data_IF_878484427852
#
_entry.id   IF_878484427852
#
_cell.length_a   1.000
_cell.length_b   1.000
_cell.length_c   1.000
_cell.angle_alpha   90.00
_cell.angle_beta   90.00
_cell.angle_gamma   90.00
#
_symmetry.space_group_name_H-M   'P 1'
#
loop_
_entity.id
_entity.type
_entity.pdbx_description
1 polymer ?
#
# COMPACT_ATOMS: atom_id res chain seq x y z
N UNK A 1 11.41 3.66 -15.26
CA UNK A 1 9.80 4.14 -15.56
C UNK A 1 9.23 4.93 -15.29
N UNK A 2 8.62 5.99 -16.03
CA UNK A 2 8.23 7.29 -15.24
C UNK A 2 7.29 7.23 -14.09
N UNK A 3 6.46 5.88 -14.40
CA UNK A 3 5.50 5.60 -13.90
C UNK A 3 6.21 5.28 -12.19
N UNK A 4 7.44 4.83 -12.20
CA UNK A 4 8.01 4.62 -10.90
C UNK A 4 8.36 5.35 -10.27
N UNK A 5 8.50 6.71 -10.55
CA UNK A 5 9.32 7.58 -9.90
C UNK A 5 8.82 8.38 -8.82
N UNK A 6 7.54 8.60 -8.79
CA UNK A 6 6.87 9.18 -7.21
C UNK A 6 5.08 8.91 -7.44
N UNK A 7 4.53 9.13 -6.41
CA UNK A 7 3.33 8.98 -6.42
C UNK A 7 2.52 10.07 -7.01
N UNK A 8 3.16 11.64 -7.42
CA UNK A 8 2.34 12.46 -8.12
C UNK A 8 2.60 12.01 -9.79
N UNK A 9 3.56 11.27 -9.96
CA UNK A 9 3.91 10.76 -11.30
C UNK A 9 2.54 9.56 -11.86
N UNK A 10 1.95 9.34 -10.89
CA UNK A 10 0.97 8.14 -11.22
C UNK A 10 -0.38 8.61 -11.26
N UNK A 11 -0.59 9.50 -10.44
CA UNK A 11 -2.22 10.92 -9.86
C UNK A 11 -2.29 11.24 -11.99
N UNK A 12 -3.46 11.10 -12.35
CA UNK A 12 -4.41 11.79 -13.17
C UNK A 12 -3.58 13.12 -13.91
N UNK A 13 -3.05 13.06 -14.83
CA UNK A 13 -2.19 14.38 -15.37
C UNK A 13 -0.95 14.29 -14.90
N UNK A 14 -0.03 12.77 -14.37
CA UNK A 14 0.83 13.22 -13.86
C UNK A 14 1.61 12.69 -15.17
N UNK A 15 3.22 12.85 -15.27
CA UNK A 15 3.87 12.22 -16.15
C UNK A 15 3.92 10.77 -16.58
N UNK A 16 3.65 10.21 -15.42
CA UNK A 16 3.59 8.47 -15.66
C UNK A 16 2.13 8.44 -16.07
N UNK A 17 1.10 9.08 -15.85
CA UNK A 17 -0.03 8.54 -16.39
C UNK A 17 -0.04 8.65 -17.80
N UNK A 18 0.21 10.08 -18.15
CA UNK A 18 0.61 11.14 -19.59
C UNK A 18 1.30 9.56 -20.58
N UNK A 19 2.58 9.04 -20.04
CA UNK A 19 3.42 8.02 -20.31
C UNK A 19 2.11 6.78 -20.76
N UNK A 20 1.79 6.41 -19.48
CA UNK A 20 1.07 5.45 -20.16
C UNK A 20 -0.57 5.26 -21.06
N UNK A 21 -0.71 6.24 -21.06
CA UNK A 21 -1.72 6.65 -21.81
C UNK A 21 -1.51 6.97 -23.42
N UNK A 22 -0.05 7.28 -23.56
CA UNK A 22 0.51 7.74 -24.55
C UNK A 22 1.04 6.03 -24.84
N UNK A 23 1.67 5.35 -24.22
CA UNK A 23 2.06 3.95 -25.06
C UNK A 23 0.37 3.42 -25.17
N UNK A 24 -0.36 3.06 -24.69
CA UNK A 24 -1.97 2.79 -25.09
C UNK A 24 -2.06 3.04 -26.50
N UNK A 25 -2.79 4.05 -26.74
CA UNK A 25 -2.82 4.86 -27.85
C UNK A 25 -1.66 4.47 -29.06
N UNK A 26 -0.17 4.17 -29.00
CA UNK A 26 0.46 4.12 -29.45
C UNK A 26 0.73 2.86 -29.94
N UNK A 27 0.11 1.10 -29.20
CA UNK A 27 -0.11 0.33 -29.38
C UNK A 27 -1.40 -0.07 -30.21
N UNK A 28 -2.77 0.64 -29.79
CA UNK A 28 -3.58 0.88 -30.77
C UNK A 28 -3.53 1.58 -32.47
N UNK A 29 -2.39 2.33 -32.46
CA UNK A 29 -1.70 2.66 -33.54
C UNK A 29 -1.10 2.07 -34.22
N UNK A 30 -0.43 1.30 -34.17
CA UNK A 30 0.70 -0.16 -34.52
C UNK A 30 0.19 -1.02 -35.03
N UNK A 31 -0.92 -1.63 -33.95
CA UNK A 31 -1.89 -2.77 -34.57
C UNK A 31 -2.79 -2.08 -35.76
N UNK A 32 -3.34 -1.13 -36.02
CA UNK A 32 -3.98 -1.05 -36.76
C UNK A 32 -3.33 -1.03 -37.80
N UNK A 33 -1.97 0.14 -38.48
CA UNK A 33 -1.14 0.54 -39.48
C UNK A 33 -0.40 -1.57 -39.35
N UNK A 34 -0.25 -2.42 -38.83
CA UNK A 34 -0.25 -3.66 -38.85
C UNK A 34 -1.03 -4.57 -39.64
N UNK A 35 -2.16 -4.34 -39.24
CA UNK A 35 -3.77 -4.65 -40.32
C UNK A 35 -3.71 -4.10 -41.49
N UNK A 36 -3.63 -3.00 -41.66
CA UNK A 36 -3.60 -2.24 -42.81
C UNK A 36 -2.51 -2.65 -43.72
N UNK A 37 -0.71 -3.11 -43.13
CA UNK A 37 -0.23 -3.51 -43.95
C UNK A 37 -0.41 -5.04 -44.68
N UNK A 38 -1.35 -5.67 -43.62
CA UNK A 38 -1.76 -7.12 -44.25
C UNK A 38 -2.35 -6.95 -45.17
N UNK A 39 -3.41 -6.02 -45.35
CA UNK A 39 -4.39 -5.87 -46.72
C UNK A 39 -3.41 -4.89 -48.07
N UNK A 40 -2.43 -4.35 -47.24
CA UNK A 40 -2.02 -3.74 -48.84
C UNK A 40 -1.09 -4.78 -49.02
N UNK A 41 -0.30 -5.53 -48.34
CA UNK A 41 0.79 -6.48 -48.90
C UNK A 41 0.49 -7.59 -47.91
N UNK A 42 -0.19 -9.05 -48.56
CA UNK A 42 -0.46 -10.37 -48.09
C UNK A 42 0.62 -10.92 -47.74
N UNK A 43 0.44 -11.62 -46.36
CA UNK A 43 1.66 -12.42 -46.14
C UNK A 43 2.84 -11.58 -45.37
N UNK A 44 1.94 -10.24 -45.17
CA UNK A 44 3.31 -9.47 -44.03
C UNK A 44 3.61 -9.45 -42.48
N UNK A 45 2.04 -10.34 -42.07
CA UNK A 45 1.47 -10.86 -40.64
C UNK A 45 0.30 -11.26 -40.89
N UNK A 46 0.70 -12.68 -40.71
CA UNK A 46 -0.59 -14.05 -40.55
C UNK A 46 -0.91 -14.09 -38.88
N UNK A 47 -2.71 -13.22 -39.50
CA UNK A 47 -3.65 -12.76 -38.49
C UNK A 47 -4.26 -14.48 -38.30
N UNK A 48 -4.19 -15.58 -38.93
CA UNK A 48 -5.23 -16.44 -38.81
C UNK A 48 -4.18 -17.68 -37.40
N UNK A 49 -3.02 -17.29 -37.98
CA UNK A 49 -1.97 -17.97 -36.78
C UNK A 49 -1.68 -17.86 -35.22
N UNK A 50 -1.43 -15.75 -35.43
CA UNK A 50 -1.10 -15.37 -34.62
C UNK A 50 -2.10 -14.63 -33.68
N UNK A 51 -3.40 -14.77 -34.56
CA UNK A 51 -4.39 -13.66 -33.68
C UNK A 51 -3.87 -12.24 -34.14
N UNK A 52 -5.09 -11.22 -33.70
CA UNK A 52 -5.30 -9.48 -33.36
C UNK A 52 -4.02 -9.64 -32.61
N UNK A 53 -2.55 -8.43 -33.27
CA UNK A 53 -1.46 -8.43 -33.14
C UNK A 53 -2.05 -7.39 -31.62
N UNK A 54 -0.50 -7.48 -30.34
CA UNK A 54 -0.56 -6.71 -29.61
C UNK A 54 -1.77 -7.12 -28.50
N UNK A 55 -2.40 -8.58 -28.89
CA UNK A 55 -3.56 -8.86 -27.91
C UNK A 55 -3.11 -8.51 -26.36
N UNK A 56 -4.01 -8.62 -25.31
CA UNK A 56 -3.87 -9.00 -24.12
C UNK A 56 -3.26 -9.46 -23.48
N UNK A 57 -3.15 -10.95 -24.53
CA UNK A 57 -1.85 -12.07 -23.67
C UNK A 57 -0.51 -11.78 -23.98
N UNK A 58 -0.26 -10.87 -25.07
CA UNK A 58 1.26 -10.24 -25.55
C UNK A 58 1.54 -9.12 -24.80
N UNK A 59 0.27 -8.34 -23.77
CA UNK A 59 0.66 -7.35 -22.93
C UNK A 59 1.07 -8.14 -21.37
N UNK A 60 0.03 -9.10 -20.97
CA UNK A 60 0.13 -10.18 -20.03
C UNK A 60 1.87 -10.96 -20.09
N UNK A 61 2.00 -11.19 -21.36
CA UNK A 61 3.25 -11.99 -21.30
C UNK A 61 4.49 -11.09 -21.19
N UNK A 62 4.17 -9.83 -21.74
CA UNK A 62 5.61 -8.27 -21.41
C UNK A 62 5.40 -7.94 -20.14
N UNK A 63 4.46 -7.75 -19.52
CA UNK A 63 3.93 -7.54 -17.76
C UNK A 63 4.87 -8.59 -16.58
N UNK A 64 4.59 -9.96 -17.50
CA UNK A 64 5.04 -10.73 -16.27
C UNK A 64 6.80 -10.46 -16.46
N UNK A 65 7.34 -10.88 -17.51
CA UNK A 65 8.66 -10.72 -17.66
C UNK A 65 8.94 -9.25 -17.67
N UNK A 66 8.66 -8.41 -18.02
CA UNK A 66 9.12 -7.30 -17.43
C UNK A 66 9.03 -7.15 -15.41
N UNK A 67 8.14 -7.89 -14.90
CA UNK A 67 8.00 -7.70 -13.23
C UNK A 67 8.96 -8.67 -12.78
N UNK A 68 9.12 -10.00 -13.24
CA UNK A 68 10.22 -10.98 -13.49
C UNK A 68 11.86 -9.89 -12.90
N UNK A 69 11.67 -9.83 -14.22
CA UNK A 69 13.18 -8.90 -14.58
C UNK A 69 13.23 -8.17 -13.28
N UNK A 70 12.69 -7.20 -12.71
CA UNK A 70 12.32 -6.20 -11.99
C UNK A 70 12.44 -7.15 -10.09
N UNK A 71 11.61 -7.67 -10.27
CA UNK A 71 11.79 -8.89 -8.62
C UNK A 71 13.12 -9.28 -8.56
N UNK A 72 13.65 -9.45 -9.74
CA UNK A 72 15.28 -10.49 -9.71
C UNK A 72 15.98 -9.51 -9.27
N UNK A 73 16.33 -8.44 -10.27
CA UNK A 73 17.09 -6.70 -9.73
C UNK A 73 16.86 -6.72 -8.58
N UNK A 74 15.94 -6.38 -7.63
CA UNK A 74 15.67 -5.95 -6.05
C UNK A 74 16.03 -7.46 -5.33
N UNK A 75 15.64 -8.50 -5.43
CA UNK A 75 16.04 -9.66 -4.69
C UNK A 75 17.39 -10.09 -4.45
N UNK A 76 18.48 -9.53 -5.72
CA UNK A 76 19.51 -9.51 -5.38
C UNK A 76 19.88 -8.76 -4.49
N UNK A 77 20.07 -8.25 -3.87
CA UNK A 77 20.64 -7.54 -2.40
C UNK A 77 20.32 -7.71 -1.24
N UNK A 78 18.80 -8.05 -0.84
CA UNK A 78 18.51 -8.33 -0.04
C UNK A 78 18.85 -10.36 0.09
N UNK A 79 18.77 -10.82 -0.93
CA UNK A 79 18.75 -12.05 -0.45
C UNK A 79 20.30 -12.68 -0.25
N UNK A 80 21.31 -11.70 -0.99
CA UNK A 80 22.71 -11.72 -0.66
C UNK A 80 23.29 -11.20 0.68
N UNK A 81 22.60 -10.48 1.31
CA UNK A 81 22.70 -10.14 2.93
C UNK A 81 22.09 -11.32 3.28
N UNK A 82 20.87 -11.99 3.28
CA UNK A 82 20.35 -12.69 4.00
C UNK A 82 21.82 -14.27 4.31
N UNK A 83 21.64 -14.43 3.01
CA UNK A 83 22.23 -15.91 2.27
C UNK A 83 23.72 -15.74 3.10
N UNK A 84 24.37 -14.45 2.92
CA UNK A 84 25.82 -13.91 3.68
C UNK A 84 25.85 -14.13 5.05
N UNK A 85 24.75 -13.63 5.53
CA UNK A 85 24.21 -13.54 7.10
C UNK A 85 23.98 -15.15 7.67
N UNK A 86 23.37 -16.26 6.92
CA UNK A 86 22.95 -17.52 7.32
C UNK A 86 24.44 -18.01 7.00
N UNK A 87 25.69 -17.98 6.27
CA UNK A 87 26.43 -18.27 6.12
C UNK A 87 27.38 -18.32 6.98
N UNK A 88 27.79 -16.96 7.17
CA UNK A 88 28.80 -16.68 8.10
C UNK A 88 28.72 -16.46 9.13
N UNK A 89 26.87 -16.03 9.94
CA UNK A 89 26.70 -16.23 11.66
C UNK A 89 27.05 -16.98 12.60
N UNK A 90 27.96 -17.43 13.21
CA UNK A 90 28.08 -18.01 14.24
C UNK A 90 27.23 -18.46 15.17
N UNK A 91 26.23 -17.46 15.34
CA UNK A 91 25.03 -17.70 16.25
C UNK A 91 24.18 -18.68 15.73
N UNK A 92 24.00 -18.76 14.20
CA UNK A 92 23.57 -20.11 14.00
C UNK A 92 23.85 -21.04 13.62
N UNK A 93 25.57 -20.84 14.05
CA UNK A 93 26.31 -22.58 13.01
C UNK A 93 26.32 -22.22 11.73
N UNK A 94 27.05 -21.09 11.24
CA UNK A 94 27.68 -20.99 9.65
C UNK A 94 28.85 -21.59 9.69
N UNK A 95 29.46 -21.36 8.74
CA UNK A 95 30.81 -22.32 7.96
C UNK A 95 32.01 -22.06 8.93
N UNK A 96 31.94 -23.35 9.78
CA UNK A 96 33.03 -23.79 10.89
C UNK A 96 32.58 -23.96 12.82
N UNK A 97 31.27 -23.78 12.51
CA UNK A 97 31.15 -23.41 13.87
C UNK A 97 29.65 -24.86 13.77
N UNK A 98 29.66 -25.34 15.22
CA UNK A 98 28.40 -26.77 14.69
C UNK A 98 26.66 -26.02 14.70
N UNK A 99 26.19 -26.35 13.55
CA UNK A 99 24.62 -25.39 13.45
C UNK A 99 23.92 -25.91 15.08
N UNK A 100 23.37 -24.77 15.40
CA UNK A 100 22.83 -24.60 16.31
C UNK A 100 21.08 -24.82 15.62
N UNK A 101 20.94 -25.44 14.63
CA UNK A 101 19.75 -25.85 13.97
C UNK A 101 19.72 -27.41 14.61
N UNK A 102 18.61 -27.47 15.60
CA UNK A 102 18.68 -29.30 15.25
C UNK A 102 17.06 -29.01 13.94
N UNK A 103 17.76 -30.50 13.21
CA UNK A 103 17.16 -30.60 11.94
C UNK A 103 16.39 -31.33 12.48
N UNK A 104 14.75 -30.62 13.45
CA UNK A 104 13.67 -31.39 13.39
C UNK A 104 13.09 -32.13 12.26
N UNK A 105 13.06 -31.37 11.52
CA UNK A 105 12.79 -32.14 10.08
C UNK A 105 13.74 -32.87 8.61
N UNK A 106 14.99 -33.50 9.04
CA UNK A 106 15.21 -34.50 8.02
C UNK A 106 15.00 -35.23 7.72
N UNK A 107 13.96 -35.39 6.65
CA UNK A 107 13.23 -36.82 5.87
C UNK A 107 14.54 -38.00 5.88
N UNK A 108 14.26 -38.51 6.81
CA UNK A 108 14.54 -40.33 6.86
C UNK A 108 13.83 -40.69 5.92
N UNK A 109 14.75 -41.76 5.38
CA UNK A 109 14.33 -42.53 4.44
C UNK A 109 13.20 -43.55 5.59
N UNK A 110 11.51 -43.60 4.86
CA UNK A 110 10.77 -44.01 5.39
C UNK A 110 9.56 -42.99 6.75
N UNK A 111 10.39 -42.04 6.90
CA UNK A 111 9.07 -40.40 7.64
C UNK A 111 8.51 -40.54 6.53
N UNK A 112 7.22 -40.94 6.50
CA UNK A 112 5.80 -39.96 6.01
C UNK A 112 5.16 -38.96 7.04
N UNK A 113 5.09 -37.58 6.19
CA UNK A 113 4.63 -36.91 6.45
C UNK A 113 3.17 -37.09 7.30
N UNK A 114 2.77 -37.19 8.62
CA UNK A 114 1.65 -36.91 9.51
C UNK A 114 0.46 -36.54 9.18
N UNK A 115 -0.69 -35.96 8.75
CA UNK A 115 -1.35 -34.48 8.42
C UNK A 115 -1.56 -34.52 10.07
N UNK A 116 -1.19 -33.28 10.35
CA UNK A 116 -1.76 -33.05 11.43
C UNK A 116 -3.04 -32.59 11.68
N UNK A 117 -3.82 -33.04 12.69
CA UNK A 117 -5.21 -33.11 13.24
C UNK A 117 -5.57 -31.15 13.04
N UNK A 118 -6.57 -30.65 12.66
CA UNK A 118 -6.88 -29.67 12.23
C UNK A 118 -7.00 -28.36 13.74
N UNK A 119 -6.70 -29.34 15.28
CA UNK A 119 -7.47 -28.70 16.26
C UNK A 119 -6.38 -27.44 16.65
N UNK A 120 -5.08 -27.75 16.73
CA UNK A 120 -4.22 -26.73 16.91
C UNK A 120 -3.94 -25.22 16.14
N UNK A 121 -4.46 -25.32 14.90
CA UNK A 121 -3.54 -24.29 14.07
C UNK A 121 -4.77 -22.94 13.94
N UNK A 122 -6.59 -23.78 14.39
CA UNK A 122 -7.74 -22.73 14.46
C UNK A 122 -7.14 -21.67 15.60
N UNK A 123 -7.06 -22.42 16.84
CA UNK A 123 -7.22 -21.98 18.02
C UNK A 123 -6.14 -20.72 18.66
N UNK A 124 -5.14 -21.44 18.10
CA UNK A 124 -3.80 -20.32 18.63
C UNK A 124 -3.77 -19.25 17.52
N UNK A 125 -4.51 -19.10 16.57
CA UNK A 125 -4.27 -17.57 15.46
C UNK A 125 -5.38 -16.93 16.00
N UNK A 126 -6.74 -17.56 16.31
CA UNK A 126 -7.60 -16.46 17.03
C UNK A 126 -7.08 -16.11 18.33
N UNK A 127 -6.34 -16.80 18.81
CA UNK A 127 -6.04 -16.00 20.22
C UNK A 127 -5.23 -15.21 20.17
N UNK A 128 -4.08 -15.23 19.04
CA UNK A 128 -3.30 -14.19 18.92
C UNK A 128 -3.44 -12.87 17.99
N UNK A 129 -4.88 -13.02 17.71
CA UNK A 129 -5.41 -11.92 16.81
C UNK A 129 -5.43 -10.89 18.28
N UNK A 130 -5.81 -11.17 19.41
CA UNK A 130 -6.47 -9.70 19.93
C UNK A 130 -5.59 -8.58 19.76
N UNK A 131 -5.74 -7.83 18.66
CA UNK A 131 -4.63 -6.56 18.57
C UNK A 131 -4.63 -6.17 20.10
N UNK A 132 -3.93 -5.74 20.77
CA UNK A 132 -3.43 -4.82 22.00
C UNK A 132 -3.82 -3.36 21.29
N UNK A 133 -4.28 -2.70 21.30
CA UNK A 133 -3.87 -1.54 20.96
C UNK A 133 -2.28 -0.68 21.26
N UNK A 134 -2.03 0.47 20.30
CA UNK A 134 -0.56 0.55 20.59
C UNK A 134 -0.69 1.64 21.77
N UNK A 135 0.31 1.40 22.88
CA UNK A 135 0.17 2.10 24.00
C UNK A 135 0.05 3.67 23.79
N UNK A 136 0.64 4.49 22.78
CA UNK A 136 0.37 5.84 22.04
C UNK A 136 -1.23 6.02 21.76
N UNK A 137 -1.68 5.06 21.21
CA UNK A 137 -3.22 5.76 21.04
C UNK A 137 -4.66 5.42 22.43
N UNK A 138 -3.96 5.13 23.59
CA UNK A 138 -4.17 4.95 24.47
C UNK A 138 -3.89 6.45 25.70
N UNK A 139 -2.93 6.47 25.27
CA UNK A 139 -2.37 7.93 25.77
C UNK A 139 -2.84 9.43 24.88
N UNK A 140 -2.66 9.29 24.04
CA UNK A 140 -3.68 10.19 23.14
C UNK A 140 -5.07 10.49 23.36
N UNK A 141 -5.70 8.82 23.84
CA UNK A 141 -7.26 9.01 23.80
C UNK A 141 -7.53 10.23 25.64
N UNK A 142 -6.38 9.25 26.30
CA UNK A 142 -6.45 10.08 27.70
C UNK A 142 -6.25 12.06 27.59
N UNK A 143 -5.47 11.83 27.02
CA UNK A 143 -5.14 13.76 26.79
C UNK A 143 -6.36 14.31 26.39
N UNK A 144 -6.53 13.92 25.26
CA UNK A 144 -7.87 14.54 24.81
C UNK A 144 -8.99 14.73 25.53
N UNK A 145 -9.14 13.17 26.50
CA UNK A 145 -9.87 13.53 27.36
C UNK A 145 -10.22 14.57 28.51
N UNK A 146 -8.96 14.50 29.12
CA UNK A 146 -8.19 15.40 29.69
C UNK A 146 -8.94 16.85 29.18
N UNK A 147 -8.54 17.36 28.12
CA UNK A 147 -8.50 19.13 27.67
C UNK A 147 -9.93 18.84 26.75
N UNK A 148 -10.64 18.18 27.01
CA UNK A 148 -12.23 18.14 26.78
C UNK A 148 -12.40 19.06 28.33
N UNK A 149 -12.84 18.10 29.25
CA UNK A 149 -13.15 18.37 30.88
C UNK A 149 -12.62 20.08 31.42
N UNK A 150 -11.32 19.91 30.88
CA UNK A 150 -11.15 21.57 31.42
C UNK A 150 -11.47 22.40 30.61
N UNK A 151 -11.55 22.72 29.32
CA UNK A 151 -12.75 23.29 28.21
C UNK A 151 -14.07 23.82 28.67
N UNK A 152 -14.83 22.37 29.12
CA UNK A 152 -16.31 22.62 29.58
C UNK A 152 -15.94 23.47 31.54
N UNK A 153 -14.53 22.87 32.41
CA UNK A 153 -15.20 23.69 33.77
C UNK A 153 -15.03 24.91 32.75
N UNK A 154 -13.58 25.77 32.20
CA UNK A 154 -13.55 27.17 32.30
C UNK A 154 -14.83 27.90 31.70
N UNK A 155 -15.45 27.23 30.67
CA UNK A 155 -16.95 27.20 29.86
C UNK A 155 -17.52 28.09 31.03
N UNK A 156 -17.99 26.90 31.86
CA UNK A 156 -18.68 27.53 32.74
C UNK A 156 -18.68 28.32 33.99
N UNK A 157 -17.20 28.23 34.49
CA UNK A 157 -16.81 29.01 35.46
C UNK A 157 -16.35 30.21 34.91
N UNK A 158 -16.55 30.91 33.25
CA UNK A 158 -16.71 32.08 32.68
C UNK A 158 -18.16 32.63 32.75
N UNK A 159 -18.95 31.43 32.73
CA UNK A 159 -19.98 32.15 32.23
C UNK A 159 -20.91 32.36 33.20
N UNK A 160 -20.52 32.21 34.61
CA UNK A 160 -21.25 32.19 36.10
C UNK A 160 -20.34 33.81 36.21
N UNK A 161 -19.43 34.09 35.91
CA UNK A 161 -18.56 35.02 36.38
C UNK A 161 -18.71 36.24 35.27
N UNK A 162 -19.85 36.36 34.11
CA UNK A 162 -20.03 37.45 33.38
C UNK A 162 -21.09 38.45 34.17
N UNK A 163 -20.82 39.66 34.27
CA UNK A 163 -21.94 40.58 35.08
C UNK A 163 -22.64 40.23 34.30
N UNK A 164 -24.37 40.27 35.05
CA UNK A 164 -25.36 40.56 34.49
C UNK A 164 -25.46 41.35 33.41
N UNK A 165 -24.45 43.13 34.09
CA UNK A 165 -25.10 44.40 33.30
C UNK A 165 -24.12 44.37 32.13
N UNK A 166 -23.20 43.89 31.77
CA UNK A 166 -22.75 43.89 30.02
C UNK A 166 -23.61 43.09 29.06
N UNK A 167 -24.77 42.13 29.41
CA UNK A 167 -25.33 41.44 28.78
C UNK A 167 -26.47 42.30 28.14
N UNK A 168 -27.08 43.08 29.26
CA UNK A 168 -28.24 44.07 28.80
C UNK A 168 -27.62 45.56 27.99
N UNK A 169 -26.34 46.20 28.30
CA UNK A 169 -25.68 46.79 27.42
C UNK A 169 -25.45 46.21 26.36
N UNK A 170 -25.19 45.22 25.76
CA UNK A 170 -24.80 44.49 24.53
C UNK A 170 -26.01 44.57 23.43
N UNK A 171 -27.40 43.95 24.17
CA UNK A 171 -28.67 43.93 23.66
C UNK A 171 -29.66 45.11 23.28
N UNK A 172 -29.35 46.24 24.11
CA UNK A 172 -30.02 47.50 23.69
C UNK A 172 -28.94 48.50 22.71
N UNK A 173 -29.04 48.11 21.44
CA UNK A 173 -28.82 48.82 20.28
C UNK A 173 -29.78 48.97 19.29
N UNK A 174 -31.25 49.62 19.86
CA UNK A 174 -31.94 50.14 18.50
C UNK A 174 -31.59 50.63 17.81
N UNK A 175 -31.36 50.43 16.40
CA UNK A 175 -31.98 51.18 15.03
C UNK A 175 -31.92 52.64 15.00
N UNK A 176 -30.94 52.69 14.44
CA UNK A 176 -30.36 54.03 14.11
C UNK A 176 -31.17 54.11 12.67
N UNK A 177 -32.38 54.08 12.55
CA UNK A 177 -33.47 53.53 11.00
C UNK A 177 -34.64 54.68 11.63
N UNK A 178 -34.48 56.03 12.25
CA UNK A 178 -36.03 57.07 12.12
C UNK A 178 -35.29 58.04 12.03
N UNK A 179 -34.45 58.62 11.65
CA UNK A 179 -34.11 60.20 11.86
C UNK A 179 -33.33 60.66 10.34
N UNK A 180 -33.72 60.64 9.22
CA UNK A 180 -34.03 61.89 8.33
C UNK A 180 -34.63 61.73 6.87
N UNK A 181 -35.38 61.35 7.48
CA UNK A 181 -36.72 61.83 6.44
C UNK A 181 -36.79 63.38 6.30
#
# INVERSE_FOLDING_TARGET
MEVTDNIDAIKPGGKGFISSVRVRLLHGAVRRRLMQLEREKPGYFDVDKWGVPINDLHCLGTISVYSVAFAQREGDRRFRNIANHMILSKSLGGIGEPTKFQFQYLPRIGMLTELGTPQDLATEKLASMTLKPPRAVLVVMALLGAAAVTCLVFVTGWFSAVPHAFLSSVMTKPQVLQSLS
#
